data_IF_591212990858
#
_entry.id   IF_591212990858
#
_cell.length_a   1.000
_cell.length_b   1.000
_cell.length_c   1.000
_cell.angle_alpha   90.00
_cell.angle_beta   90.00
_cell.angle_gamma   90.00
#
_symmetry.space_group_name_H-M   'P 1'
#
loop_
_entity.id
_entity.type
_entity.pdbx_description
1 polymer ?
#
# COMPACT_ATOMS: atom_id res chain seq x y z
N UNK A 1 31.26 -1.58 63.29
CA UNK A 1 30.96 -0.69 62.04
C UNK A 1 29.94 -1.52 61.21
N UNK A 2 28.84 -1.53 61.62
CA UNK A 2 27.22 -2.09 61.10
C UNK A 2 26.71 -0.81 59.66
N UNK A 3 27.16 -1.45 58.39
CA UNK A 3 26.49 -0.60 57.45
C UNK A 3 25.28 -1.07 56.76
N UNK A 4 24.37 -0.77 57.38
CA UNK A 4 22.76 -1.27 56.69
C UNK A 4 22.72 -0.82 55.03
N UNK A 5 22.58 -1.69 54.04
CA UNK A 5 22.41 -1.95 52.93
C UNK A 5 20.78 -1.44 53.00
N UNK A 6 20.08 -0.57 52.97
CA UNK A 6 18.60 0.10 52.36
C UNK A 6 17.98 -0.85 50.89
N UNK A 7 17.47 -1.94 50.97
CA UNK A 7 16.72 -2.42 50.08
C UNK A 7 15.73 -1.36 49.73
N UNK A 8 15.99 -0.44 48.52
CA UNK A 8 14.70 0.11 47.71
C UNK A 8 13.71 -0.57 47.21
N UNK A 9 12.74 -1.28 47.71
CA UNK A 9 11.96 -1.70 47.59
C UNK A 9 11.03 -0.93 46.46
N UNK A 10 11.29 -1.41 45.16
CA UNK A 10 10.10 -0.57 44.20
C UNK A 10 9.24 -1.35 44.31
N UNK A 11 8.28 -0.92 44.98
CA UNK A 11 6.69 -1.26 44.65
C UNK A 11 5.80 -1.19 43.40
N UNK A 12 6.41 -2.31 42.60
CA UNK A 12 5.44 -2.07 41.08
C UNK A 12 3.73 -1.52 41.30
N UNK A 13 3.59 -0.62 41.44
CA UNK A 13 2.44 -0.61 41.64
C UNK A 13 1.57 -1.50 40.16
N UNK A 14 1.03 -2.39 40.43
CA UNK A 14 -0.32 -3.09 39.78
C UNK A 14 -1.26 -2.43 39.36
N UNK A 15 -1.34 -0.94 38.73
CA UNK A 15 -2.14 -0.57 38.62
C UNK A 15 -3.23 -1.68 37.23
N UNK A 16 -4.06 -2.36 38.22
CA UNK A 16 -4.92 -3.38 37.03
C UNK A 16 -5.20 -2.33 36.03
N UNK A 17 -5.41 -2.20 35.39
CA UNK A 17 -5.98 -1.64 33.82
C UNK A 17 -7.23 -2.25 34.31
N UNK A 18 -8.33 -1.75 34.90
CA UNK A 18 -9.90 -2.11 34.71
C UNK A 18 -10.38 -1.35 33.08
N UNK A 19 -11.17 -2.32 32.68
CA UNK A 19 -11.54 -2.27 31.56
C UNK A 19 -12.55 -1.08 31.66
N UNK A 20 -12.52 -0.05 31.19
CA UNK A 20 -13.46 1.31 31.52
C UNK A 20 -14.18 2.07 30.45
N UNK A 21 -15.42 2.99 30.66
CA UNK A 21 -15.77 3.46 29.50
C UNK A 21 -14.73 4.87 29.56
N UNK A 22 -14.27 5.34 30.43
CA UNK A 22 -13.32 6.43 30.28
C UNK A 22 -11.69 5.75 29.52
N UNK A 23 -11.33 4.67 29.86
CA UNK A 23 -10.61 4.31 29.20
C UNK A 23 -10.61 4.01 27.50
N UNK A 24 -11.56 3.38 26.91
CA UNK A 24 -12.08 3.56 25.68
C UNK A 24 -11.97 4.80 25.18
N UNK A 25 -12.86 5.71 25.98
CA UNK A 25 -13.06 6.98 25.07
C UNK A 25 -11.92 7.95 24.61
N UNK A 26 -10.97 7.62 25.64
CA UNK A 26 -9.63 8.40 25.72
C UNK A 26 -8.84 7.42 23.95
N UNK A 27 -9.25 6.75 23.75
CA UNK A 27 -8.87 5.31 22.36
C UNK A 27 -9.65 5.81 21.15
N UNK A 28 -10.74 6.68 21.07
CA UNK A 28 -11.35 7.02 19.79
C UNK A 28 -11.23 8.19 19.61
N UNK A 29 -11.07 8.34 18.31
CA UNK A 29 -10.80 9.59 17.38
C UNK A 29 -12.23 10.30 17.08
N UNK A 30 -12.11 11.16 17.04
CA UNK A 30 -13.12 11.91 16.36
C UNK A 30 -13.74 11.71 15.41
N UNK A 31 -14.97 11.23 15.30
CA UNK A 31 -15.90 10.87 14.29
C UNK A 31 -17.33 11.19 13.69
N UNK A 32 -18.12 10.92 12.76
CA UNK A 32 -19.15 11.15 12.64
C UNK A 32 -20.06 9.38 13.17
N UNK A 33 -19.23 8.73 12.75
CA UNK A 33 -19.93 7.64 13.00
C UNK A 33 -18.73 6.37 13.74
N UNK A 34 -19.22 5.78 14.78
CA UNK A 34 -18.73 4.58 15.47
C UNK A 34 -19.41 3.29 14.75
N UNK A 35 -18.88 2.35 14.45
CA UNK A 35 -19.16 0.97 14.14
C UNK A 35 -18.38 0.16 15.28
N UNK A 36 -19.30 -1.03 15.23
CA UNK A 36 -18.94 -2.06 16.43
C UNK A 36 -18.99 -3.19 15.42
N UNK A 37 -17.80 -4.13 15.07
CA UNK A 37 -17.43 -5.45 14.24
C UNK A 37 -18.11 -6.48 15.57
N UNK A 38 -19.42 -6.60 15.51
CA UNK A 38 -20.13 -7.51 16.28
C UNK A 38 -20.45 -8.85 15.73
N UNK A 39 -19.08 -9.48 16.27
CA UNK A 39 -19.14 -11.18 16.02
C UNK A 39 -20.58 -11.63 16.66
N UNK A 40 -20.68 -11.50 17.79
CA UNK A 40 -21.64 -12.24 18.93
C UNK A 40 -20.66 -13.21 20.48
N UNK A 41 -19.26 -12.86 19.82
CA UNK A 41 -18.63 -13.39 20.91
C UNK A 41 -18.14 -12.72 22.18
N UNK A 42 -17.54 -13.18 23.26
CA UNK A 42 -17.29 -12.50 24.47
C UNK A 42 -16.39 -10.80 23.93
N UNK A 43 -15.37 -10.77 23.08
CA UNK A 43 -14.55 -9.43 22.87
C UNK A 43 -15.76 -8.77 21.97
N UNK A 44 -16.35 -8.89 21.08
CA UNK A 44 -16.68 -8.14 20.59
C UNK A 44 -18.29 -7.54 21.12
N UNK A 45 -18.77 -8.44 21.99
CA UNK A 45 -19.82 -8.06 22.85
C UNK A 45 -19.45 -7.35 24.07
N UNK A 46 -18.26 -7.18 24.63
CA UNK A 46 -17.53 -6.73 25.86
C UNK A 46 -17.88 -4.82 25.19
N UNK A 47 -17.24 -4.94 23.91
CA UNK A 47 -16.67 -3.74 23.58
C UNK A 47 -17.70 -3.22 22.46
N UNK A 48 -18.53 -4.03 22.83
CA UNK A 48 -20.12 -3.04 21.78
C UNK A 48 -20.95 -3.04 23.45
N UNK A 49 -21.11 -3.28 24.61
CA UNK A 49 -21.63 -2.96 25.92
C UNK A 49 -20.88 -1.70 26.23
N UNK A 50 -19.18 -1.69 26.01
CA UNK A 50 -18.92 -0.43 26.77
C UNK A 50 -19.18 0.90 25.87
N UNK A 51 -19.07 0.47 24.39
CA UNK A 51 -19.85 1.41 23.33
C UNK A 51 -21.46 2.45 23.90
N UNK A 52 -21.85 1.29 24.06
CA UNK A 52 -23.10 1.66 24.06
C UNK A 52 -23.53 2.22 25.74
N UNK A 53 -22.55 2.22 26.80
CA UNK A 53 -22.56 2.97 27.78
C UNK A 53 -21.86 4.55 27.70
N UNK A 54 -20.51 4.77 26.74
CA UNK A 54 -20.11 5.50 26.00
C UNK A 54 -21.09 6.50 25.34
N UNK A 55 -22.27 6.06 24.47
CA UNK A 55 -22.94 6.65 23.53
C UNK A 55 -23.11 7.97 23.99
N UNK A 56 -23.58 8.41 24.95
CA UNK A 56 -24.04 9.84 25.32
C UNK A 56 -22.83 10.80 25.16
N UNK A 57 -21.60 10.08 25.27
CA UNK A 57 -19.87 10.82 25.29
C UNK A 57 -19.39 10.68 24.10
N UNK A 58 -19.74 10.46 23.49
CA UNK A 58 -19.61 9.84 21.61
C UNK A 58 -19.70 11.25 20.66
N UNK A 59 -19.30 11.55 19.67
CA UNK A 59 -18.93 13.10 19.17
C UNK A 59 -20.32 12.43 17.93
N UNK A 60 -20.30 11.34 17.69
CA UNK A 60 -21.02 10.65 16.59
C UNK A 60 -22.07 9.60 16.62
N UNK A 61 -22.78 9.10 15.83
CA UNK A 61 -23.75 7.63 15.80
C UNK A 61 -22.88 6.90 16.03
N UNK A 62 -23.69 5.65 17.22
CA UNK A 62 -23.39 4.61 17.17
C UNK A 62 -24.04 3.35 16.89
N UNK A 63 -23.35 2.58 15.78
CA UNK A 63 -23.90 1.34 14.92
C UNK A 63 -23.38 -0.35 15.43
N UNK A 64 -23.99 -0.94 15.09
CA UNK A 64 -23.09 -2.40 15.07
C UNK A 64 -23.15 -3.00 13.83
N UNK A 65 -22.38 -3.54 12.93
CA UNK A 65 -21.83 -4.68 12.13
C UNK A 65 -21.93 -5.76 11.96
N UNK A 66 -22.40 -6.99 11.69
CA UNK A 66 -22.26 -8.28 11.56
C UNK A 66 -21.92 -8.70 10.40
N UNK A 67 -20.70 -9.70 10.62
CA UNK A 67 -20.39 -9.90 8.93
C UNK A 67 -20.64 -11.64 8.85
N UNK A 68 -21.64 -11.77 7.87
CA UNK A 68 -22.12 -13.41 8.17
C UNK A 68 -21.41 -13.97 7.10
N UNK A 69 -20.85 -15.05 7.28
CA UNK A 69 -19.96 -15.78 5.99
C UNK A 69 -20.53 -17.18 5.21
N UNK A 70 -22.02 -17.28 5.98
CA UNK A 70 -22.41 -18.12 5.13
C UNK A 70 -21.70 -19.57 5.24
N UNK A 71 -20.91 -19.84 5.76
CA UNK A 71 -20.21 -21.19 6.10
C UNK A 71 -20.20 -22.17 7.07
N UNK A 72 -21.22 -21.53 8.20
CA UNK A 72 -21.53 -22.70 9.17
C UNK A 72 -22.94 -22.64 8.83
N UNK A 73 -23.90 -24.42 9.44
CA UNK A 73 -25.03 -24.33 9.32
C UNK A 73 -25.62 -23.25 10.74
N UNK A 74 -24.82 -23.05 11.83
CA UNK A 74 -25.26 -22.24 12.83
C UNK A 74 -25.09 -20.88 12.85
N UNK A 75 -24.67 -20.24 11.34
CA UNK A 75 -24.70 -18.66 11.27
C UNK A 75 -26.03 -17.92 11.26
N UNK A 76 -26.96 -18.80 11.03
CA UNK A 76 -28.41 -17.86 11.27
C UNK A 76 -28.33 -17.59 12.61
N UNK A 77 -28.03 -18.46 13.52
CA UNK A 77 -28.57 -18.68 14.89
C UNK A 77 -27.51 -17.38 15.76
N UNK A 78 -26.24 -17.29 14.78
CA UNK A 78 -25.54 -16.20 15.67
C UNK A 78 -26.06 -14.79 15.03
N UNK A 79 -26.64 -14.78 14.03
CA UNK A 79 -27.49 -13.43 12.93
C UNK A 79 -28.08 -13.13 14.41
N UNK A 80 -29.65 -13.76 14.83
CA UNK A 80 -30.31 -13.55 15.68
C UNK A 80 -29.99 -13.25 16.90
N UNK A 81 -28.83 -13.94 17.37
CA UNK A 81 -27.96 -13.44 19.09
C UNK A 81 -27.97 -12.10 18.58
N UNK A 82 -26.97 -11.59 17.90
CA UNK A 82 -26.31 -10.37 17.78
C UNK A 82 -27.70 -9.41 17.28
N UNK A 83 -28.43 -9.29 16.67
CA UNK A 83 -29.75 -8.99 16.03
C UNK A 83 -30.44 -8.69 17.64
N UNK A 84 -30.63 -9.72 18.30
CA UNK A 84 -31.61 -9.45 19.75
C UNK A 84 -30.81 -8.49 20.64
N UNK A 85 -28.95 -9.17 20.88
CA UNK A 85 -28.39 -8.07 21.97
C UNK A 85 -28.21 -6.80 21.50
N UNK A 86 -28.53 -6.60 19.92
CA UNK A 86 -28.71 -4.82 19.40
C UNK A 86 -29.63 -4.14 20.02
N UNK A 87 -31.00 -4.84 19.88
CA UNK A 87 -32.11 -4.30 19.93
C UNK A 87 -31.94 -3.93 21.34
N UNK A 88 -31.70 -5.17 22.56
CA UNK A 88 -31.92 -4.65 23.83
C UNK A 88 -30.81 -3.54 24.71
N UNK A 89 -29.35 -3.08 23.56
CA UNK A 89 -28.91 -1.95 23.95
C UNK A 89 -29.23 -0.83 22.88
N UNK A 90 -31.00 -0.90 21.94
CA UNK A 90 -31.07 0.01 21.12
C UNK A 90 -30.21 0.64 20.09
N UNK A 91 -29.18 -0.41 19.75
CA UNK A 91 -28.01 -0.05 18.82
C UNK A 91 -28.61 -0.21 17.59
N UNK A 92 -28.31 0.40 16.27
CA UNK A 92 -28.66 -0.29 15.10
C UNK A 92 -28.04 -1.27 14.42
N UNK A 93 -28.31 -2.03 14.02
CA UNK A 93 -27.53 -3.40 13.25
C UNK A 93 -27.66 -3.60 12.09
N UNK A 94 -26.67 -3.48 11.48
CA UNK A 94 -25.95 -4.02 10.07
C UNK A 94 -25.79 -5.23 9.73
N UNK A 95 -26.32 -5.96 8.88
CA UNK A 95 -25.61 -7.32 8.19
C UNK A 95 -25.31 -7.12 6.97
N UNK A 96 -23.68 -7.27 6.71
CA UNK A 96 -22.72 -7.76 5.29
C UNK A 96 -22.88 -8.95 5.64
N UNK A 97 -23.48 -9.92 4.47
CA UNK A 97 -23.39 -11.48 3.74
C UNK A 97 -22.06 -11.41 2.72
N UNK A 98 -21.23 -12.21 3.02
CA UNK A 98 -20.30 -12.34 2.34
C UNK A 98 -19.75 -14.17 1.96
N UNK A 99 -19.32 -14.15 1.09
CA UNK A 99 -19.12 -15.48 0.41
C UNK A 99 -17.60 -16.06 0.59
N UNK A 100 -17.08 -16.21 1.53
CA UNK A 100 -15.32 -16.50 1.67
C UNK A 100 -15.25 -18.17 1.37
N UNK A 101 -15.47 -18.32 -0.29
CA UNK A 101 -14.57 -19.62 -0.28
C UNK A 101 -13.20 -19.01 -0.93
N UNK A 102 -12.63 -20.10 0.25
CA UNK A 102 -11.47 -20.40 -0.69
C UNK A 102 -10.61 -20.89 -1.60
N UNK A 103 -9.68 -19.99 -1.91
CA UNK A 103 -9.03 -20.82 -3.23
C UNK A 103 -8.00 -22.13 -3.40
N UNK A 104 -7.78 -22.31 -4.11
CA UNK A 104 -6.68 -24.17 -3.88
C UNK A 104 -5.56 -23.38 -3.68
N UNK A 105 -4.98 -24.06 -2.22
CA UNK A 105 -4.19 -23.57 -1.68
C UNK A 105 -4.05 -22.86 -0.57
N UNK A 106 -5.42 -22.10 -0.26
CA UNK A 106 -5.37 -21.10 0.63
C UNK A 106 -6.15 -21.68 1.96
N UNK A 107 -5.47 -21.18 3.02
CA UNK A 107 -6.27 -21.87 4.14
C UNK A 107 -7.79 -20.91 4.27
N UNK A 108 -8.85 -21.73 4.29
CA UNK A 108 -10.48 -21.39 4.85
C UNK A 108 -10.45 -19.88 5.48
N UNK A 109 -9.61 -20.18 6.96
CA UNK A 109 -9.69 -19.07 8.22
C UNK A 109 -8.93 -17.54 7.22
N UNK A 110 -8.00 -17.86 6.45
CA UNK A 110 -7.33 -16.23 5.78
C UNK A 110 -8.10 -16.03 4.94
N UNK A 111 -8.76 -16.77 3.79
CA UNK A 111 -9.72 -16.09 3.07
C UNK A 111 -10.89 -15.70 3.45
N UNK A 112 -11.40 -16.21 4.82
CA UNK A 112 -12.96 -15.30 4.95
C UNK A 112 -12.04 -14.17 5.91
N UNK A 113 -10.91 -14.10 6.64
CA UNK A 113 -10.52 -12.80 7.22
C UNK A 113 -10.34 -12.14 6.52
N UNK A 114 -9.77 -12.32 4.63
CA UNK A 114 -9.93 -11.28 3.65
C UNK A 114 -10.47 -11.07 3.39
N UNK A 115 -11.98 -11.48 2.92
CA UNK A 115 -13.15 -11.21 2.27
C UNK A 115 -13.86 -10.67 3.52
N UNK A 116 -14.36 -10.78 4.61
CA UNK A 116 -14.49 -9.77 5.48
C UNK A 116 -14.06 -8.57 5.92
N UNK A 117 -12.43 -8.55 5.66
CA UNK A 117 -11.93 -7.08 5.78
C UNK A 117 -12.45 -6.15 4.09
N UNK A 118 -12.24 -7.06 3.53
CA UNK A 118 -12.60 -6.37 2.06
C UNK A 118 -13.91 -5.76 1.67
N UNK A 119 -14.93 -6.44 2.21
CA UNK A 119 -16.57 -6.27 2.51
C UNK A 119 -16.79 -4.71 3.09
N UNK A 120 -15.91 -4.92 4.44
CA UNK A 120 -16.03 -3.93 5.81
C UNK A 120 -15.45 -2.61 4.89
N UNK A 121 -14.03 -2.94 4.28
CA UNK A 121 -13.69 -2.09 3.92
C UNK A 121 -14.57 -0.87 2.61
N UNK A 122 -15.18 -1.82 1.53
CA UNK A 122 -15.85 -1.40 0.51
C UNK A 122 -17.29 -0.77 1.66
N UNK A 123 -18.07 -1.11 2.57
CA UNK A 123 -19.44 -0.60 2.72
C UNK A 123 -18.90 0.95 3.83
N UNK A 124 -17.74 0.43 4.88
CA UNK A 124 -17.73 1.73 5.65
C UNK A 124 -17.80 3.03 5.25
N UNK A 125 -18.71 3.95 5.55
CA UNK A 125 -18.73 5.30 5.46
C UNK A 125 -17.31 5.99 5.68
N UNK A 126 -16.99 7.03 4.60
CA UNK A 126 -16.07 7.88 4.54
C UNK A 126 -15.92 8.67 5.87
N UNK A 127 -15.16 8.94 6.53
CA UNK A 127 -14.40 9.10 7.62
C UNK A 127 -15.27 8.51 9.17
N UNK A 128 -15.71 6.80 8.44
CA UNK A 128 -16.27 6.64 10.09
C UNK A 128 -15.41 5.46 10.46
N UNK A 129 -15.49 5.34 11.85
CA UNK A 129 -14.14 4.47 12.74
C UNK A 129 -15.11 3.15 12.86
N UNK A 130 -14.68 2.29 12.22
CA UNK A 130 -14.45 0.63 12.97
C UNK A 130 -13.93 0.16 13.77
N UNK A 131 -14.57 -0.19 15.27
CA UNK A 131 -13.82 -0.65 16.13
C UNK A 131 -14.02 -2.49 16.11
N UNK A 132 -13.22 -2.80 16.84
CA UNK A 132 -13.13 -4.05 16.65
C UNK A 132 -12.61 -4.33 18.24
N UNK A 133 -12.65 -6.12 18.56
CA UNK A 133 -12.16 -6.68 19.81
C UNK A 133 -11.13 -7.29 20.07
N UNK A 134 -10.32 -7.21 19.16
CA UNK A 134 -9.17 -7.67 19.57
C UNK A 134 -8.23 -7.16 20.46
N UNK A 135 -7.35 -7.71 20.73
CA UNK A 135 -6.77 -8.09 22.78
C UNK A 135 -5.57 -8.17 22.62
N UNK A 136 -4.87 -8.41 23.69
CA UNK A 136 -3.61 -8.34 23.71
C UNK A 136 -3.01 -9.82 23.89
N UNK A 137 -3.92 -10.84 24.23
CA UNK A 137 -3.31 -12.15 23.76
C UNK A 137 -3.50 -12.06 22.04
N UNK A 138 -4.45 -11.62 21.68
CA UNK A 138 -4.42 -11.66 19.82
C UNK A 138 -3.43 -11.02 19.44
N UNK A 139 -2.63 -10.26 20.03
CA UNK A 139 -1.21 -9.45 19.71
C UNK A 139 -0.02 -10.34 19.96
N UNK A 140 -0.54 -11.18 21.06
CA UNK A 140 0.74 -11.96 21.35
C UNK A 140 0.70 -13.21 20.43
N UNK A 141 -0.29 -14.16 20.08
CA UNK A 141 -1.02 -14.91 19.45
C UNK A 141 -0.36 -14.32 17.66
N UNK A 142 -0.33 -13.10 17.52
CA UNK A 142 -0.07 -12.79 15.91
C UNK A 142 1.20 -12.46 15.89
N UNK A 143 2.25 -12.24 17.06
CA UNK A 143 3.64 -11.89 16.80
C UNK A 143 4.16 -12.85 16.97
N UNK A 144 3.60 -14.12 17.72
CA UNK A 144 4.34 -15.44 17.72
C UNK A 144 4.39 -15.83 16.03
N UNK A 145 2.82 -16.10 15.47
CA UNK A 145 2.49 -16.92 14.39
C UNK A 145 3.91 -15.54 12.93
N UNK A 146 3.52 -14.41 13.37
CA UNK A 146 4.89 -13.46 12.48
C UNK A 146 6.35 -14.06 12.57
N UNK A 147 6.56 -13.91 13.88
CA UNK A 147 7.89 -14.77 14.07
C UNK A 147 8.30 -16.26 13.67
N UNK A 148 7.72 -17.03 13.88
CA UNK A 148 7.43 -18.47 12.78
C UNK A 148 7.37 -18.55 11.87
N UNK A 149 7.04 -17.66 11.13
CA UNK A 149 7.20 -17.07 9.40
C UNK A 149 8.33 -16.57 9.00
N UNK A 150 9.29 -16.49 9.98
CA UNK A 150 10.65 -15.30 9.56
C UNK A 150 10.18 -13.74 9.35
N UNK A 151 9.55 -13.22 9.96
CA UNK A 151 8.28 -11.50 9.59
C UNK A 151 9.80 -10.87 10.09
N UNK A 152 9.75 -9.64 9.00
CA UNK A 152 10.65 -8.73 9.52
C UNK A 152 9.34 -7.62 10.52
N UNK A 153 10.55 -6.43 11.18
CA UNK A 153 9.41 -5.57 11.94
C UNK A 153 8.28 -5.60 11.75
N UNK A 154 7.84 -5.13 10.09
CA UNK A 154 6.31 -4.89 10.07
C UNK A 154 5.26 -6.27 10.62
N UNK A 155 5.97 -7.28 9.99
CA UNK A 155 5.04 -8.41 10.84
C UNK A 155 5.31 -8.64 12.06
N UNK A 156 5.99 -8.27 12.85
CA UNK A 156 6.60 -8.50 14.48
C UNK A 156 6.09 -7.45 14.79
N UNK A 157 5.62 -6.52 14.62
CA UNK A 157 4.95 -5.43 15.22
C UNK A 157 2.92 -5.87 15.32
N UNK A 158 2.71 -7.16 15.04
CA UNK A 158 1.70 -7.48 14.88
C UNK A 158 0.46 -6.49 14.50
N UNK A 159 -0.49 -6.24 15.12
CA UNK A 159 -2.06 -5.53 14.74
C UNK A 159 -1.58 -4.20 15.36
N UNK A 160 -1.52 -2.94 14.39
CA UNK A 160 -1.43 -1.72 14.72
C UNK A 160 -2.98 -1.23 15.29
N UNK A 161 -2.97 -0.16 16.49
CA UNK A 161 -4.20 0.01 17.18
C UNK A 161 -4.60 0.86 15.87
N UNK A 162 -4.67 1.62 15.23
CA UNK A 162 -5.41 2.44 14.07
C UNK A 162 -5.17 2.29 12.32
N UNK A 163 -5.44 1.86 12.05
CA UNK A 163 -4.93 1.69 10.37
C UNK A 163 -6.07 2.37 9.61
N UNK A 164 -5.70 2.81 8.63
CA UNK A 164 -7.01 2.70 7.38
C UNK A 164 -7.96 1.29 6.80
N UNK A 165 -8.87 2.25 6.43
CA UNK A 165 -9.56 0.97 6.43
C UNK A 165 -11.09 1.45 5.22
N UNK A 166 -10.69 1.29 3.85
CA UNK A 166 -11.74 1.92 2.74
C UNK A 166 -11.17 3.30 2.82
N UNK A 167 -12.45 4.27 3.06
CA UNK A 167 -12.74 5.63 3.09
C UNK A 167 -12.91 5.89 4.95
N UNK A 168 -12.35 4.69 5.97
CA UNK A 168 -12.60 4.98 7.37
C UNK A 168 -11.29 4.75 7.60
N UNK A 169 -11.65 4.36 9.00
CA UNK A 169 -10.87 3.87 9.80
C UNK A 169 -10.97 2.50 10.53
N UNK A 170 -10.34 1.14 11.19
CA UNK A 170 -9.85 0.26 11.81
C UNK A 170 -9.30 0.82 13.33
N UNK A 171 -10.41 0.50 14.54
CA UNK A 171 -9.65 0.83 15.84
C UNK A 171 -9.49 -0.54 16.19
N UNK A 172 -8.72 -1.21 17.41
CA UNK A 172 -8.81 -1.47 17.57
C UNK A 172 -8.08 -1.36 19.50
N UNK A 173 -9.08 -1.11 20.01
CA UNK A 173 -9.12 -0.42 21.13
C UNK A 173 -8.46 -1.29 22.38
N UNK A 174 -8.72 -2.75 22.46
CA UNK A 174 -8.47 -3.77 23.55
C UNK A 174 -7.01 -4.22 23.42
N UNK A 175 -6.37 -3.52 22.33
CA UNK A 175 -5.17 -4.61 22.21
C UNK A 175 -3.78 -4.28 22.99
N UNK A 176 -4.24 -3.49 24.12
CA UNK A 176 -3.30 -3.08 25.92
C UNK A 176 -4.44 -4.37 26.85
N UNK A 177 -5.21 -4.63 26.53
CA UNK A 177 -6.21 -5.45 27.67
C UNK A 177 -6.31 -6.51 27.70
N UNK A 178 -6.03 -7.27 28.93
CA UNK A 178 -5.82 -8.75 28.97
C UNK A 178 -7.80 -9.70 28.36
N UNK A 179 -7.61 -10.20 28.12
CA UNK A 179 -8.62 -11.58 27.18
C UNK A 179 -9.50 -11.67 29.31
N UNK A 180 -8.47 -12.35 30.25
CA UNK A 180 -8.79 -11.94 31.45
C UNK A 180 -9.87 -10.95 32.21
N UNK A 181 -9.36 -9.51 32.20
CA UNK A 181 -9.90 -8.39 31.89
C UNK A 181 -11.35 -8.59 31.55
N UNK A 182 -11.24 -8.83 30.01
CA UNK A 182 -12.88 -8.81 29.27
C UNK A 182 -13.54 -10.11 30.18
N UNK A 183 -12.97 -10.65 29.99
CA UNK A 183 -14.25 -12.10 30.67
C UNK A 183 -14.22 -11.48 31.96
N UNK A 184 -13.84 -10.74 32.71
CA UNK A 184 -14.09 -10.17 34.12
C UNK A 184 -15.63 -9.66 33.95
N UNK A 185 -15.55 -8.15 33.04
CA UNK A 185 -16.20 -7.55 32.76
C UNK A 185 -17.55 -7.89 32.51
N UNK A 186 -17.23 -9.07 31.44
CA UNK A 186 -18.59 -9.63 30.87
C UNK A 186 -19.16 -10.81 31.98
N UNK A 187 -19.13 -10.99 32.70
CA UNK A 187 -19.35 -12.28 33.92
C UNK A 187 -20.00 -11.12 35.07
N UNK A 188 -19.75 -10.06 34.88
CA UNK A 188 -19.66 -8.65 35.89
C UNK A 188 -21.25 -7.94 35.52
N UNK A 189 -21.67 -8.15 33.93
CA UNK A 189 -21.90 -7.48 33.57
C UNK A 189 -23.28 -8.66 32.73
N UNK A 190 -23.18 -9.83 33.10
CA UNK A 190 -24.56 -10.82 33.04
C UNK A 190 -24.15 -10.90 31.40
N UNK A 191 -23.36 -10.41 30.38
CA UNK A 191 -23.19 -10.67 29.08
C UNK A 191 -23.72 -12.21 29.12
N UNK A 192 -24.60 -12.08 27.58
CA UNK A 192 -24.68 -13.44 27.01
C UNK A 192 -23.52 -13.47 25.91
N UNK A 193 -22.99 -14.21 25.55
CA UNK A 193 -22.21 -14.53 24.52
C UNK A 193 -22.66 -15.85 23.54
N UNK A 194 -21.81 -16.15 21.78
CA UNK A 194 -21.95 -17.04 21.46
C UNK A 194 -20.37 -17.87 21.79
N UNK A 195 -20.13 -19.03 21.32
CA UNK A 195 -18.94 -19.78 21.28
C UNK A 195 -19.00 -20.14 19.92
N UNK A 196 -17.87 -19.81 18.91
CA UNK A 196 -17.70 -20.81 17.96
C UNK A 196 -17.01 -22.25 18.25
N UNK A 197 -17.83 -23.05 17.58
CA UNK A 197 -17.18 -24.49 18.13
C UNK A 197 -15.85 -24.86 17.12
N UNK A 198 -15.62 -23.85 16.22
CA UNK A 198 -14.52 -23.76 15.07
C UNK A 198 -13.11 -23.34 15.93
N UNK A 199 -13.65 -22.59 17.25
CA UNK A 199 -12.28 -21.74 17.94
C UNK A 199 -11.25 -23.21 18.57
N UNK A 200 -12.28 -24.31 18.79
CA UNK A 200 -11.35 -25.54 19.55
C UNK A 200 -10.85 -26.40 18.28
N UNK A 201 -10.48 -26.51 17.23
CA UNK A 201 -9.83 -26.97 16.24
C UNK A 201 -8.59 -26.45 16.13
N UNK A 202 -7.16 -27.51 16.91
CA UNK A 202 -6.39 -27.20 16.69
C UNK A 202 -5.30 -27.62 15.42
N UNK A 203 -5.86 -28.01 14.35
CA UNK A 203 -5.46 -27.76 13.09
C UNK A 203 -4.73 -26.67 12.54
N UNK A 204 -5.50 -25.86 13.31
CA UNK A 204 -5.36 -24.15 12.76
C UNK A 204 -4.45 -23.31 13.89
N UNK A 205 -3.21 -23.36 13.11
CA UNK A 205 -1.55 -22.69 13.72
C UNK A 205 -2.13 -21.92 15.11
N UNK A 206 -3.16 -20.61 14.68
CA UNK A 206 -3.50 -19.46 15.87
C UNK A 206 -4.43 -20.37 16.68
N UNK A 207 -5.50 -21.58 16.86
CA UNK A 207 -6.21 -22.29 17.86
C UNK A 207 -5.06 -23.13 18.84
N UNK A 208 -3.95 -23.63 18.19
CA UNK A 208 -2.92 -24.54 18.37
C UNK A 208 -2.03 -23.73 19.59
N UNK A 209 -1.91 -22.67 19.14
CA UNK A 209 -1.15 -21.60 20.04
C UNK A 209 -1.78 -21.26 21.42
N UNK A 210 -3.36 -21.28 20.90
CA UNK A 210 -4.03 -20.46 21.95
C UNK A 210 -4.70 -21.17 22.91
N UNK A 211 -4.57 -22.49 22.80
CA UNK A 211 -5.22 -23.37 23.36
C UNK A 211 -3.86 -25.09 24.13
N UNK A 212 -2.65 -24.80 23.66
CA UNK A 212 -1.84 -25.80 23.82
C UNK A 212 -0.47 -25.01 24.32
N UNK A 213 -0.03 -23.84 23.26
CA UNK A 213 1.47 -23.36 24.03
C UNK A 213 1.53 -21.80 24.54
N UNK A 214 0.34 -21.56 24.37
CA UNK A 214 0.14 -19.94 25.44
C UNK A 214 -0.04 -20.41 26.66
N UNK A 215 -0.86 -21.12 26.76
CA UNK A 215 -1.04 -21.83 28.51
C UNK A 215 0.19 -22.19 29.52
N UNK A 216 0.96 -23.63 28.10
CA UNK A 216 1.86 -23.69 28.99
C UNK A 216 3.50 -22.57 29.17
N UNK A 217 3.34 -21.79 27.88
CA UNK A 217 4.39 -20.86 28.39
C UNK A 217 3.77 -19.70 29.52
N UNK A 218 2.54 -19.32 29.76
CA UNK A 218 1.69 -18.78 30.97
C UNK A 218 2.40 -19.18 32.21
N UNK A 219 2.42 -20.42 32.04
CA UNK A 219 2.76 -21.29 33.46
C UNK A 219 4.54 -21.13 33.91
N UNK A 220 5.27 -20.42 33.27
CA UNK A 220 6.32 -20.71 33.36
C UNK A 220 6.50 -18.72 33.62
N UNK A 221 5.95 -18.23 32.69
CA UNK A 221 5.90 -16.85 32.54
C UNK A 221 4.45 -15.77 32.68
N UNK A 222 3.72 -15.87 33.53
CA UNK A 222 2.87 -15.64 33.94
C UNK A 222 2.22 -14.35 33.28
N UNK A 223 3.47 -13.35 33.21
CA UNK A 223 3.29 -11.97 32.40
C UNK A 223 2.84 -11.70 30.66
N UNK A 224 3.62 -13.54 30.23
CA UNK A 224 4.01 -13.44 29.28
C UNK A 224 3.09 -12.30 27.99
N UNK A 225 2.03 -12.56 28.07
CA UNK A 225 0.80 -11.84 26.44
C UNK A 225 1.20 -10.05 26.48
N UNK A 226 1.60 -9.53 27.74
CA UNK A 226 1.78 -8.43 27.93
C UNK A 226 3.07 -8.25 27.31
N UNK A 227 4.29 -9.40 27.63
CA UNK A 227 5.82 -8.75 27.24
C UNK A 227 5.77 -8.65 25.67
N UNK A 228 5.01 -9.61 25.31
CA UNK A 228 4.70 -10.07 23.80
C UNK A 228 4.74 -8.90 23.23
N UNK A 229 3.53 -8.65 23.58
CA UNK A 229 2.28 -7.27 23.47
C UNK A 229 3.26 -6.04 23.48
N UNK A 230 4.16 -6.03 24.27
CA UNK A 230 4.78 -4.40 24.10
C UNK A 230 6.14 -4.90 23.91
N UNK A 231 6.47 -5.66 22.99
CA UNK A 231 7.86 -6.24 22.07
C UNK A 231 7.20 -6.01 20.85
N UNK A 232 5.82 -6.15 20.54
CA UNK A 232 5.28 -5.83 18.98
C UNK A 232 5.32 -4.31 18.94
N UNK A 233 4.71 -3.16 20.14
CA UNK A 233 5.13 -1.85 20.30
C UNK A 233 6.12 -1.86 20.55
N UNK A 234 7.22 -1.95 20.63
CA UNK A 234 8.62 -1.54 19.94
C UNK A 234 9.38 -2.02 18.36
N UNK A 235 8.90 -3.01 18.08
CA UNK A 235 8.63 -2.97 16.84
C UNK A 235 7.69 -1.77 15.51
N UNK A 236 6.47 -1.52 16.19
CA UNK A 236 5.95 -0.14 15.67
C UNK A 236 7.02 0.75 15.44
N UNK A 237 7.59 1.21 17.26
CA UNK A 237 8.15 2.13 16.89
C UNK A 237 9.71 2.24 15.97
N UNK A 238 10.41 1.10 16.18
CA UNK A 238 11.32 0.51 14.91
C UNK A 238 11.27 0.92 13.82
N UNK A 239 9.62 0.92 13.21
CA UNK A 239 9.10 0.93 11.51
C UNK A 239 8.96 2.46 11.17
N UNK A 240 8.09 3.48 12.51
CA UNK A 240 8.00 4.73 12.86
C UNK A 240 9.27 5.45 12.63
N UNK A 241 10.55 5.10 12.71
CA UNK A 241 12.29 5.56 12.92
C UNK A 241 12.66 5.26 11.56
N UNK A 242 12.52 3.93 11.07
CA UNK A 242 12.60 3.64 9.91
C UNK A 242 11.92 4.19 8.44
N UNK A 243 11.05 4.14 8.43
CA UNK A 243 9.95 5.22 7.63
C UNK A 243 10.28 6.81 7.64
N UNK A 244 11.01 7.45 8.66
CA UNK A 244 11.34 8.48 9.13
C UNK A 244 12.76 8.66 8.39
N UNK A 245 13.39 8.00 8.64
CA UNK A 245 14.58 7.13 8.34
C UNK A 245 14.85 7.47 6.45
N UNK A 246 13.95 6.52 5.96
CA UNK A 246 13.75 6.24 4.70
C UNK A 246 13.63 7.86 4.27
N UNK A 247 12.49 8.64 4.54
CA UNK A 247 11.89 9.97 3.80
C UNK A 247 12.93 11.17 3.90
N UNK A 248 14.22 10.83 4.68
CA UNK A 248 15.29 11.92 5.01
C UNK A 248 15.91 11.40 3.86
N UNK A 249 16.24 9.85 3.52
CA UNK A 249 17.21 9.31 2.42
C UNK A 249 16.46 9.86 1.04
N UNK A 250 15.46 9.41 0.97
CA UNK A 250 14.47 9.60 -0.63
C UNK A 250 14.72 10.84 -1.16
N UNK A 251 14.86 12.24 -0.09
CA UNK A 251 14.90 13.51 0.09
C UNK A 251 16.64 13.74 -1.05
N UNK A 252 17.25 13.30 -0.39
CA UNK A 252 18.69 13.15 -0.78
C UNK A 252 19.08 12.32 -1.67
N UNK A 253 18.47 11.62 -1.74
CA UNK A 253 18.97 10.88 -3.58
C UNK A 253 18.02 10.49 -4.67
N UNK A 254 16.68 11.11 -4.18
CA UNK A 254 15.48 11.09 -5.14
C UNK A 254 15.94 12.65 -6.09
N UNK A 255 15.81 12.23 -7.26
CA UNK A 255 16.26 13.67 -8.36
C UNK A 255 14.42 14.28 -8.97
N UNK A 256 14.36 15.54 -8.31
CA UNK A 256 13.16 16.07 -7.98
C UNK A 256 12.38 16.09 -8.95
N UNK A 257 12.25 15.97 -10.47
CA UNK A 257 11.86 16.43 -11.16
C UNK A 257 10.94 14.88 -12.36
N UNK A 258 11.97 13.17 -12.15
CA UNK A 258 11.18 12.32 -12.42
C UNK A 258 11.13 11.29 -11.05
N UNK A 259 11.09 11.61 -10.09
CA UNK A 259 11.11 10.92 -8.75
C UNK A 259 12.05 9.44 -8.97
N UNK A 260 13.17 9.44 -10.03
CA UNK A 260 13.97 8.51 -9.67
C UNK A 260 14.99 8.45 -8.60
N UNK A 261 15.94 7.51 -8.29
CA UNK A 261 16.69 7.45 -7.30
C UNK A 261 17.94 7.36 -7.86
N UNK A 262 18.88 8.50 -7.47
CA UNK A 262 20.10 8.55 -8.36
C UNK A 262 21.15 7.37 -7.45
N UNK A 263 21.93 6.34 -8.46
CA UNK A 263 22.41 4.90 -7.98
C UNK A 263 23.78 5.76 -7.13
N UNK A 264 24.68 6.95 -7.23
CA UNK A 264 25.51 7.31 -6.69
C UNK A 264 25.21 7.54 -5.56
N UNK A 265 24.26 8.18 -4.98
CA UNK A 265 23.84 8.63 -3.96
C UNK A 265 23.86 7.41 -3.19
N UNK A 266 22.68 6.68 -3.69
CA UNK A 266 22.62 5.23 -3.34
C UNK A 266 23.57 4.71 -2.56
N UNK A 267 25.06 4.39 -3.51
CA UNK A 267 26.00 3.72 -2.97
C UNK A 267 26.49 4.40 -1.82
N UNK A 268 26.45 5.72 -1.39
CA UNK A 268 26.38 6.39 -0.23
C UNK A 268 26.14 5.83 1.13
N UNK A 269 24.75 4.95 0.67
CA UNK A 269 24.19 4.92 2.00
C UNK A 269 24.58 2.94 2.30
N UNK A 270 24.42 2.71 3.81
CA UNK A 270 24.45 1.42 4.03
C UNK A 270 23.83 0.32 3.23
N UNK A 271 24.01 -0.46 3.54
CA UNK A 271 23.48 -1.38 2.75
C UNK A 271 21.88 -1.54 3.69
N UNK A 272 21.86 -1.54 4.56
CA UNK A 272 20.38 -1.53 5.32
C UNK A 272 19.55 -0.13 5.23
N UNK A 273 19.89 0.88 4.76
CA UNK A 273 19.65 2.16 4.49
C UNK A 273 19.23 1.82 2.79
N UNK A 274 20.31 1.71 2.39
CA UNK A 274 19.63 1.21 1.25
C UNK A 274 17.99 0.28 0.57
N UNK A 275 18.03 -0.95 1.42
CA UNK A 275 17.29 -1.50 1.65
C UNK A 275 16.00 -0.78 2.00
N UNK A 276 15.77 0.15 2.90
CA UNK A 276 14.71 0.68 3.43
C UNK A 276 14.79 1.45 2.75
N UNK A 277 15.62 2.21 2.13
CA UNK A 277 15.34 3.36 0.97
C UNK A 277 14.35 2.97 -0.39
N UNK A 278 14.92 1.74 -1.10
CA UNK A 278 14.17 1.13 -1.90
C UNK A 278 12.73 0.55 -1.72
N UNK A 279 12.53 0.29 -0.18
CA UNK A 279 10.92 -0.44 0.52
C UNK A 279 10.27 1.35 0.37
N UNK A 280 10.74 2.09 0.42
CA UNK A 280 9.90 3.31 0.63
C UNK A 280 9.59 3.81 -0.43
N UNK A 281 11.02 3.70 -1.77
CA UNK A 281 10.74 4.32 -2.64
C UNK A 281 9.43 3.69 -3.51
N UNK A 282 9.96 2.71 -3.53
CA UNK A 282 8.39 1.68 -4.42
C UNK A 282 6.78 1.69 -3.70
N UNK A 283 6.81 1.62 -2.41
CA UNK A 283 5.67 1.97 -1.75
C UNK A 283 4.97 3.49 -2.06
N UNK A 284 5.77 4.69 -1.98
CA UNK A 284 5.22 5.97 -2.20
C UNK A 284 4.69 6.13 -3.85
N UNK A 285 5.75 4.96 -4.74
CA UNK A 285 5.40 4.74 -6.28
C UNK A 285 4.04 4.12 -6.15
N UNK A 286 3.41 2.97 -5.38
CA UNK A 286 2.11 2.72 -5.37
C UNK A 286 2.16 1.24 -6.28
N UNK A 287 3.51 1.07 -6.06
CA UNK A 287 4.07 -0.13 -6.61
C UNK A 287 3.77 -1.38 -5.60
N UNK A 288 3.69 -3.05 -5.72
CA UNK A 288 3.77 -3.75 -5.03
C UNK A 288 5.07 -4.36 -4.67
N UNK A 289 5.40 -4.64 -3.20
CA UNK A 289 6.71 -4.75 -2.80
C UNK A 289 7.18 -5.79 -2.95
N UNK A 290 8.62 -5.86 -3.20
CA UNK A 290 9.35 -7.37 -3.57
C UNK A 290 9.10 -7.97 -2.26
N UNK A 291 9.70 -8.86 -2.92
CA UNK A 291 10.39 -9.90 -1.92
C UNK A 291 11.67 -9.80 -1.43
N UNK A 292 12.25 -9.96 0.13
CA UNK A 292 13.56 -10.09 0.09
C UNK A 292 15.04 -10.43 -0.41
N UNK A 293 14.53 -11.50 -1.51
CA UNK A 293 15.57 -12.23 -2.43
C UNK A 293 15.20 -10.93 -3.35
N UNK A 294 14.50 -10.70 -4.15
CA UNK A 294 14.47 -9.86 -5.41
C UNK A 294 14.86 -7.94 -4.54
N UNK A 295 14.49 -7.96 -3.42
CA UNK A 295 14.93 -6.30 -3.12
C UNK A 295 16.56 -6.65 -2.99
N UNK A 296 17.29 -7.60 -2.49
CA UNK A 296 18.82 -8.05 -2.44
C UNK A 296 19.20 -8.01 -4.49
N UNK A 297 18.27 -8.84 -5.03
CA UNK A 297 18.55 -8.56 -6.33
C UNK A 297 18.33 -7.12 -6.98
N UNK A 298 17.48 -6.49 -7.07
CA UNK A 298 17.49 -5.11 -7.20
C UNK A 298 19.08 -4.52 -6.45
N UNK A 299 19.41 -4.72 -5.38
CA UNK A 299 20.74 -4.16 -4.88
C UNK A 299 21.85 -4.06 -5.70
N UNK A 300 21.86 -5.66 -5.78
CA UNK A 300 22.85 -6.02 -6.33
C UNK A 300 23.09 -5.87 -7.85
N UNK A 301 21.81 -5.87 -9.01
CA UNK A 301 22.07 -6.14 -10.19
C UNK A 301 21.78 -4.20 -10.78
N UNK A 302 21.62 -3.56 -9.85
CA UNK A 302 21.21 -2.10 -10.02
C UNK A 302 22.51 -0.90 -9.57
N UNK A 303 23.17 -1.60 -8.54
CA UNK A 303 23.80 -0.28 -7.98
C UNK A 303 25.37 -1.02 -8.08
N UNK A 304 25.55 -2.38 -8.78
CA UNK A 304 27.01 -2.75 -9.16
C UNK A 304 27.23 -3.15 -10.33
N UNK A 305 26.15 -2.78 -11.05
CA UNK A 305 25.72 -2.63 -12.52
C UNK A 305 26.87 -1.67 -13.13
N UNK A 306 27.52 -2.08 -14.67
CA UNK A 306 28.56 -1.31 -15.12
C UNK A 306 27.58 -0.33 -15.92
N UNK A 307 28.13 1.02 -15.98
CA UNK A 307 26.91 2.42 -16.52
C UNK A 307 26.41 1.99 -17.58
N UNK A 308 26.99 1.32 -18.75
CA UNK A 308 26.56 0.45 -20.44
C UNK A 308 25.33 -0.23 -19.82
N UNK A 309 25.26 -1.03 -18.71
CA UNK A 309 24.07 -2.09 -18.59
C UNK A 309 23.11 -1.37 -18.86
N UNK A 310 21.64 -2.07 -19.21
CA UNK A 310 20.24 -1.36 -18.84
C UNK A 310 19.66 -2.97 -17.79
N UNK A 311 20.47 -3.09 -16.77
CA UNK A 311 19.32 -3.93 -15.98
C UNK A 311 18.06 -3.82 -15.59
N UNK A 312 17.83 -4.85 -15.50
CA UNK A 312 15.94 -4.91 -15.38
C UNK A 312 15.76 -5.90 -14.15
N UNK A 313 15.13 -5.67 -13.50
CA UNK A 313 14.53 -6.73 -12.33
C UNK A 313 12.80 -6.08 -12.36
N UNK A 314 12.45 -7.41 -12.63
CA UNK A 314 10.77 -7.73 -12.54
C UNK A 314 10.08 -8.53 -11.60
N UNK A 315 8.80 -8.30 -11.39
CA UNK A 315 8.23 -9.16 -10.00
C UNK A 315 6.37 -8.87 -10.78
N UNK A 316 5.84 -9.59 -10.35
CA UNK A 316 3.99 -8.92 -10.17
C UNK A 316 3.82 -7.86 -10.04
N UNK A 317 3.22 -7.09 -11.26
CA UNK A 317 2.47 -5.28 -11.42
C UNK A 317 3.75 -4.45 -10.65
N UNK A 318 4.95 -4.72 -10.80
CA UNK A 318 6.02 -3.97 -10.65
C UNK A 318 7.88 -4.20 -11.38
N UNK A 319 8.60 -3.27 -11.70
CA UNK A 319 9.53 -3.48 -12.83
C UNK A 319 10.57 -2.02 -12.25
N UNK A 320 11.73 -2.36 -12.07
CA UNK A 320 12.50 -1.53 -11.47
C UNK A 320 14.01 -1.59 -13.12
N UNK A 321 14.09 -0.46 -13.15
CA UNK A 321 15.17 -0.18 -14.36
C UNK A 321 16.23 0.72 -14.31
N UNK A 322 17.32 0.48 -14.46
CA UNK A 322 18.56 1.48 -14.34
C UNK A 322 19.00 2.22 -15.68
N UNK A 323 19.01 3.19 -15.58
CA UNK A 323 19.48 4.04 -16.99
C UNK A 323 20.50 5.42 -16.48
N UNK A 324 21.90 4.93 -16.93
CA UNK A 324 23.26 6.30 -16.00
C UNK A 324 22.94 5.99 -14.95
N UNK A 325 22.87 7.16 -14.38
CA UNK A 325 22.81 7.15 -12.76
C UNK A 325 21.21 6.60 -12.38
N UNK A 326 19.90 6.79 -13.11
CA UNK A 326 18.98 6.81 -12.29
C UNK A 326 18.19 5.68 -12.50
N UNK A 327 17.82 5.35 -10.99
CA UNK A 327 16.95 4.05 -10.77
C UNK A 327 15.29 4.33 -11.15
N UNK A 328 14.75 3.67 -12.06
CA UNK A 328 13.28 4.16 -12.39
C UNK A 328 12.36 2.61 -11.95
N UNK A 329 11.44 3.05 -11.42
CA UNK A 329 10.31 2.12 -10.79
C UNK A 329 9.13 2.72 -11.44
N UNK A 330 8.25 1.21 -11.84
CA UNK A 330 6.90 1.17 -12.79
C UNK A 330 6.87 0.14 -12.79
N UNK A 331 5.00 0.40 -13.50
CA UNK A 331 4.29 -0.89 -13.33
C UNK A 331 5.10 -1.99 -14.90
N UNK A 332 5.33 -2.67 -15.33
CA UNK A 332 5.65 -3.14 -16.49
C UNK A 332 4.80 -3.04 -17.66
N UNK A 333 5.52 -2.12 -18.74
CA UNK A 333 5.22 -1.86 -19.77
C UNK A 333 4.51 -2.49 -21.12
N UNK A 334 3.43 -2.52 -21.54
CA UNK A 334 2.37 -3.05 -22.10
C UNK A 334 3.64 -3.66 -23.47
N UNK A 335 3.17 -4.70 -24.24
CA UNK A 335 3.71 -4.74 -24.91
C UNK A 335 3.93 -3.95 -26.35
N UNK A 336 4.87 -3.83 -26.96
CA UNK A 336 5.13 -2.44 -28.16
C UNK A 336 5.41 -3.37 -29.50
N UNK A 337 4.30 -2.96 -30.40
CA UNK A 337 4.46 -3.07 -31.98
C UNK A 337 5.27 -1.62 -32.71
N UNK A 338 6.76 -2.00 -33.03
CA UNK A 338 6.71 -1.00 -33.79
C UNK A 338 6.59 -0.31 -35.23
N UNK A 339 6.19 -1.62 -35.86
CA UNK A 339 5.37 -1.59 -37.22
C UNK A 339 4.23 -0.83 -36.91
N UNK A 340 3.68 -0.64 -35.97
CA UNK A 340 2.14 -0.43 -36.46
C UNK A 340 2.28 1.59 -36.98
N UNK A 341 1.07 1.68 -37.49
CA UNK A 341 0.85 3.34 -38.15
C UNK A 341 -0.14 3.78 -37.44
N UNK A 342 -0.29 5.09 -37.47
CA UNK A 342 -1.75 5.88 -36.61
C UNK A 342 -1.46 7.06 -37.87
N UNK A 343 -2.69 7.28 -38.04
CA UNK A 343 -2.85 8.68 -38.41
C UNK A 343 -3.49 9.93 -37.68
N UNK A 344 -2.93 11.25 -37.70
CA UNK A 344 -3.25 12.26 -36.80
C UNK A 344 -3.56 13.42 -37.36
N UNK A 345 -4.41 14.16 -37.04
CA UNK A 345 -4.54 15.59 -37.64
C UNK A 345 -4.48 16.74 -36.62
N UNK A 346 -3.78 16.31 -35.56
CA UNK A 346 -3.72 17.48 -34.19
C UNK A 346 -4.52 18.37 -33.85
N UNK A 347 -6.14 18.02 -33.78
CA UNK A 347 -7.51 18.52 -33.72
C UNK A 347 -7.55 17.74 -32.23
N UNK A 348 -7.56 16.53 -31.41
CA UNK A 348 -7.29 15.63 -30.63
C UNK A 348 -6.42 14.98 -30.19
N UNK A 349 -6.07 14.77 -28.63
CA UNK A 349 -4.95 13.87 -28.40
C UNK A 349 -4.97 12.65 -28.69
N UNK A 350 -4.07 12.07 -29.80
CA UNK A 350 -3.94 10.61 -29.78
C UNK A 350 -3.43 9.42 -28.82
N UNK A 351 -4.55 9.00 -28.80
CA UNK A 351 -4.23 7.43 -27.81
C UNK A 351 -3.66 6.48 -28.50
N UNK A 352 -2.11 6.15 -28.03
CA UNK A 352 -1.10 5.09 -28.88
C UNK A 352 -0.91 4.17 -27.60
N UNK A 353 -2.19 3.13 -27.04
CA UNK A 353 -2.43 2.61 -26.39
C UNK A 353 -1.44 1.33 -26.07
N UNK A 354 -0.84 0.94 -27.37
CA UNK A 354 0.23 0.24 -27.50
C UNK A 354 1.59 0.76 -26.99
N UNK A 355 1.88 2.02 -27.52
CA UNK A 355 3.09 2.37 -26.76
C UNK A 355 3.04 2.88 -25.25
N UNK A 356 1.41 2.76 -25.00
CA UNK A 356 1.51 2.82 -23.41
C UNK A 356 1.69 5.18 -23.18
N UNK A 357 1.02 5.49 -24.13
CA UNK A 357 0.61 7.05 -23.45
C UNK A 357 -0.40 7.53 -24.55
N UNK A 358 -0.22 9.25 -24.30
CA UNK A 358 -1.04 10.10 -25.22
C UNK A 358 -0.15 11.05 -26.25
N UNK A 359 -0.29 10.95 -27.28
CA UNK A 359 0.11 12.15 -27.99
C UNK A 359 -0.58 13.34 -28.10
N UNK A 360 -0.08 14.79 -27.93
CA UNK A 360 -0.56 15.65 -27.80
C UNK A 360 0.20 16.64 -28.62
N UNK A 361 -0.94 18.10 -29.16
CA UNK A 361 -0.24 19.18 -29.81
C UNK A 361 -1.08 20.40 -29.09
N UNK A 362 0.11 21.50 -29.13
CA UNK A 362 -0.85 22.59 -28.03
C UNK A 362 -0.36 23.64 -29.25
N UNK A 363 -1.05 24.41 -29.28
CA UNK A 363 -0.51 25.73 -30.28
C UNK A 363 0.29 26.86 -29.63
N UNK A 364 1.23 27.09 -30.04
CA UNK A 364 2.28 27.97 -30.07
C UNK A 364 2.25 29.07 -30.60
N UNK A 365 3.32 30.30 -30.53
CA UNK A 365 3.53 31.06 -31.67
C UNK A 365 5.25 31.39 -31.49
N UNK A 366 5.37 31.39 -32.64
CA UNK A 366 7.47 31.40 -33.02
C UNK A 366 8.25 30.12 -32.94
N UNK A 367 7.65 29.01 -32.83
CA UNK A 367 8.07 27.87 -32.52
C UNK A 367 7.23 26.36 -32.54
N UNK A 368 7.67 25.25 -32.52
CA UNK A 368 7.00 24.07 -32.61
C UNK A 368 6.61 23.64 -34.32
N UNK A 369 6.18 22.90 -34.30
CA UNK A 369 5.78 22.01 -36.17
C UNK A 369 4.79 23.31 -36.62
N UNK A 370 5.36 23.50 -38.16
CA UNK A 370 4.46 24.52 -39.12
C UNK A 370 3.37 23.43 -38.99
N UNK A 371 2.34 24.07 -39.21
CA UNK A 371 0.79 23.41 -40.12
C UNK A 371 0.51 24.44 -40.53
N UNK A 372 0.86 23.94 -42.04
CA UNK A 372 0.22 24.56 -42.97
C UNK A 372 -1.40 24.83 -42.80
N UNK A 373 -2.50 25.84 -43.37
CA UNK A 373 -3.74 25.55 -43.39
C UNK A 373 -4.05 24.53 -44.87
N UNK A 374 -4.52 23.63 -43.79
CA UNK A 374 -5.22 22.81 -45.00
C UNK A 374 -3.91 21.52 -44.97
N UNK A 375 -3.13 21.12 -44.35
CA UNK A 375 -2.22 19.92 -43.71
C UNK A 375 -3.17 18.99 -43.55
N UNK A 376 -3.67 17.59 -44.29
CA UNK A 376 -4.05 16.51 -44.01
C UNK A 376 -3.53 16.09 -43.04
N UNK A 377 -4.00 14.58 -42.67
CA UNK A 377 -3.65 14.05 -41.44
C UNK A 377 -2.04 13.50 -41.46
N UNK A 378 -1.29 13.57 -40.81
CA UNK A 378 0.25 12.97 -40.48
C UNK A 378 -0.01 11.35 -40.26
N UNK A 379 0.80 10.87 -40.59
CA UNK A 379 1.42 9.39 -40.35
C UNK A 379 2.28 9.24 -38.98
N UNK A 380 2.11 8.65 -38.46
CA UNK A 380 2.53 8.68 -36.63
C UNK A 380 3.10 6.94 -36.68
N UNK A 381 4.37 7.26 -36.85
CA UNK A 381 5.38 5.66 -36.75
C UNK A 381 6.70 5.56 -35.39
N UNK A 382 6.93 4.53 -35.38
CA UNK A 382 7.81 4.30 -34.23
C UNK A 382 9.16 4.24 -34.74
N UNK A 383 10.07 4.14 -33.74
CA UNK A 383 11.75 3.67 -34.66
C UNK A 383 11.83 2.12 -34.76
N UNK A 384 12.02 1.54 -35.92
CA UNK A 384 12.34 0.68 -36.19
C UNK A 384 13.90 0.27 -37.01
N UNK A 385 14.78 1.36 -36.40
CA UNK A 385 16.29 1.38 -36.74
C UNK A 385 16.86 2.09 -38.57
N UNK A 386 18.20 2.92 -38.12
CA UNK A 386 18.43 3.47 -39.30
C UNK A 386 17.90 4.55 -39.86
N UNK A 387 16.78 5.43 -38.88
CA UNK A 387 16.23 6.48 -38.98
C UNK A 387 17.66 7.78 -38.64
N UNK A 388 17.24 8.88 -39.87
CA UNK A 388 18.05 9.83 -39.88
C UNK A 388 17.14 11.45 -39.72
N UNK A 389 17.59 12.37 -39.13
CA UNK A 389 16.67 13.59 -39.43
C UNK A 389 17.93 14.52 -38.77
N UNK A 390 17.63 15.91 -39.40
CA UNK A 390 18.20 16.85 -39.30
C UNK A 390 17.57 17.79 -38.05
N UNK A 391 17.68 17.84 -36.87
CA UNK A 391 17.15 18.88 -35.80
C UNK A 391 17.18 20.52 -36.30
N UNK A 392 16.08 20.96 -36.11
CA UNK A 392 16.08 22.30 -36.51
C UNK A 392 17.46 22.96 -35.80
N UNK A 393 18.23 24.23 -36.50
CA UNK A 393 18.87 24.99 -35.87
C UNK A 393 20.50 24.08 -35.69
N UNK A 394 20.07 22.37 -36.04
CA UNK A 394 22.08 22.07 -36.76
C UNK A 394 22.36 21.79 -37.75
N UNK A 395 23.01 21.64 -38.19
CA UNK A 395 23.56 21.75 -39.74
C UNK A 395 23.70 20.61 -40.26
N UNK A 396 23.82 19.23 -39.67
CA UNK A 396 23.85 18.33 -40.61
C UNK A 396 22.57 17.03 -39.95
N UNK A 397 22.56 16.12 -40.70
CA UNK A 397 21.98 14.68 -40.49
C UNK A 397 22.35 14.14 -39.41
N UNK A 398 21.42 13.49 -38.09
CA UNK A 398 22.06 12.77 -37.21
C UNK A 398 21.23 11.43 -37.28
N UNK A 399 21.56 10.24 -36.75
CA UNK A 399 21.33 8.95 -36.66
C UNK A 399 20.23 9.04 -35.39
N UNK A 400 18.86 9.01 -35.36
CA UNK A 400 17.56 9.11 -34.34
C UNK A 400 18.51 8.07 -32.85
N UNK A 401 19.19 6.98 -33.24
CA UNK A 401 19.84 6.32 -32.06
C UNK A 401 21.11 7.78 -31.30
N UNK A 402 21.95 8.68 -31.95
CA UNK A 402 22.91 8.87 -31.43
C UNK A 402 21.71 10.42 -30.33
N UNK A 403 21.42 11.02 -31.13
CA UNK A 403 20.03 12.18 -30.45
C UNK A 403 19.09 11.86 -29.42
N UNK A 404 18.68 10.26 -29.50
CA UNK A 404 18.21 9.97 -28.17
C UNK A 404 19.08 9.65 -26.53
N UNK A 405 20.32 8.95 -27.10
CA UNK A 405 21.59 9.40 -26.10
C UNK A 405 21.82 10.68 -25.66
N UNK A 406 22.35 11.56 -26.72
CA UNK A 406 21.88 13.08 -26.46
C UNK A 406 21.06 13.27 -25.28
N UNK A 407 20.14 13.23 -25.95
CA UNK A 407 18.79 13.91 -25.47
C UNK A 407 18.63 13.29 -23.85
N UNK A 408 19.44 12.11 -23.81
CA UNK A 408 19.09 11.29 -22.00
C UNK A 408 17.97 10.19 -22.10
N UNK A 409 17.15 9.87 -23.78
CA UNK A 409 15.90 9.08 -22.89
C UNK A 409 16.47 7.32 -23.00
N UNK A 410 15.64 7.09 -21.96
CA UNK A 410 16.18 5.84 -21.80
C UNK A 410 15.75 4.91 -22.71
N UNK A 411 16.60 3.31 -22.80
CA UNK A 411 16.17 2.69 -24.00
C UNK A 411 15.11 2.24 -24.01
N UNK A 412 14.20 1.32 -23.17
CA UNK A 412 13.12 1.37 -22.86
C UNK A 412 11.65 1.80 -23.71
N UNK A 413 12.28 3.41 -23.31
CA UNK A 413 11.35 4.42 -23.88
C UNK A 413 11.52 4.86 -25.56
N UNK A 414 12.96 4.49 -25.65
CA UNK A 414 13.24 5.29 -27.42
C UNK A 414 12.49 4.59 -28.32
N UNK A 415 12.23 3.16 -28.46
CA UNK A 415 10.97 2.61 -29.29
C UNK A 415 9.61 3.08 -29.14
N UNK A 416 8.88 3.68 -28.28
CA UNK A 416 7.49 3.78 -27.89
C UNK A 416 7.64 5.63 -28.30
N UNK A 417 8.48 6.37 -28.17
CA UNK A 417 8.63 7.53 -28.85
C UNK A 417 7.78 7.60 -29.98
N UNK A 418 6.55 8.54 -30.73
CA UNK A 418 6.22 8.88 -31.67
C UNK A 418 7.08 9.20 -32.73
N UNK A 419 7.25 9.21 -33.93
CA UNK A 419 7.68 9.55 -34.80
C UNK A 419 6.64 10.45 -35.69
N UNK A 420 6.70 11.44 -35.95
CA UNK A 420 5.64 12.27 -36.88
C UNK A 420 6.75 12.19 -38.31
N UNK A 421 5.68 11.90 -38.98
CA UNK A 421 5.31 11.74 -40.97
C UNK A 421 4.73 12.38 -41.59
N UNK A 422 5.49 13.45 -42.49
CA UNK A 422 4.44 13.96 -44.06
C UNK A 422 5.45 12.87 -45.15
N UNK A 423 4.29 12.25 -45.58
CA UNK A 423 4.29 11.57 -46.56
C UNK A 423 5.34 10.36 -46.12
N UNK A 424 6.75 10.15 -46.71
CA UNK A 424 7.76 9.44 -46.28
C UNK A 424 9.17 10.24 -45.23
N UNK A 425 8.64 11.54 -45.19
CA UNK A 425 9.64 12.58 -43.98
C UNK A 425 9.47 12.68 -43.19
N UNK A 426 10.23 12.18 -42.19
CA UNK A 426 10.33 12.32 -41.04
C UNK A 426 10.21 13.97 -40.32
N UNK A 427 9.65 14.68 -39.94
CA UNK A 427 9.18 15.89 -39.42
C UNK A 427 9.44 16.44 -38.33
N UNK A 428 9.24 15.25 -36.96
CA UNK A 428 9.29 16.06 -36.06
C UNK A 428 9.21 14.51 -34.97
N UNK A 429 10.04 14.41 -33.62
CA UNK A 429 10.15 13.65 -33.19
C UNK A 429 9.89 13.71 -31.68
N UNK A 430 7.98 13.50 -31.44
CA UNK A 430 7.62 14.16 -30.33
C UNK A 430 7.96 14.07 -28.66
N UNK A 431 7.96 15.16 -28.35
CA UNK A 431 8.60 15.31 -27.14
C UNK A 431 10.34 16.06 -27.15
N UNK A 432 10.66 15.98 -28.20
CA UNK A 432 12.42 16.43 -28.30
C UNK A 432 12.35 17.13 -29.89
N UNK A 433 11.96 17.25 -30.78
CA UNK A 433 12.41 18.13 -31.60
C UNK A 433 11.92 18.09 -32.75
N UNK A 434 11.55 19.18 -34.02
CA UNK A 434 11.06 19.23 -34.98
C UNK A 434 12.10 19.56 -35.68
N UNK A 435 12.03 18.33 -37.16
CA UNK A 435 13.18 18.84 -37.78
C UNK A 435 13.48 20.03 -38.82
N UNK A 436 14.82 20.27 -38.94
CA UNK A 436 14.78 21.68 -40.03
C UNK A 436 14.27 21.49 -41.55
N UNK A 437 13.33 23.19 -41.67
CA UNK A 437 12.51 23.20 -42.53
C UNK A 437 10.98 23.04 -42.48
N UNK A 438 10.91 22.43 -41.21
CA UNK A 438 9.24 22.06 -40.99
C UNK A 438 9.12 23.25 -38.99
N UNK A 439 9.63 23.92 -39.49
CA UNK A 439 9.54 24.70 -37.65
C UNK A 439 9.26 25.92 -38.18
N UNK A 440 8.01 26.06 -37.28
CA UNK A 440 7.60 27.86 -37.68
C UNK A 440 8.33 28.86 -37.03
N UNK A 441 8.29 30.03 -38.44
CA UNK A 441 9.48 30.85 -37.56
C UNK A 441 8.54 31.94 -36.26
N UNK A 442 9.41 33.12 -35.98
CA UNK A 442 9.11 33.77 -34.79
C UNK A 442 7.22 34.37 -34.86
N UNK A 443 6.92 34.46 -35.78
CA UNK A 443 5.73 34.93 -36.10
C UNK A 443 4.72 34.17 -36.70
N UNK A 444 5.02 33.02 -37.05
CA UNK A 444 3.62 32.00 -37.18
C UNK A 444 3.66 31.00 -36.18
N UNK A 445 2.13 30.27 -36.44
CA UNK A 445 1.43 29.77 -35.57
C UNK A 445 2.42 28.08 -35.79
N UNK A 446 2.56 27.41 -34.90
CA UNK A 446 3.29 25.72 -34.90
C UNK A 446 2.23 25.41 -33.78
N UNK A 447 2.49 24.10 -33.38
CA UNK A 447 2.42 23.18 -32.83
C UNK A 447 3.49 22.27 -32.04
N UNK A 448 2.88 22.74 -30.79
CA UNK A 448 4.21 21.87 -29.04
C UNK A 448 3.33 20.37 -29.42
N UNK A 449 4.61 19.37 -29.46
CA UNK A 449 4.40 17.99 -29.86
C UNK A 449 4.43 17.36 -28.71
N UNK A 450 4.07 16.75 -27.88
CA UNK A 450 3.86 16.63 -26.24
C UNK A 450 3.65 15.14 -26.13
N UNK A 451 4.65 13.99 -26.06
CA UNK A 451 4.54 12.70 -25.95
C UNK A 451 4.57 12.54 -23.93
N UNK A 452 3.55 11.66 -23.60
CA UNK A 452 3.09 11.65 -22.12
C UNK A 452 2.27 10.21 -21.97
N UNK A 453 3.24 9.54 -21.08
CA UNK A 453 3.08 8.42 -20.07
C UNK A 453 1.47 8.59 -20.12
N UNK A 454 0.48 7.47 -20.61
CA UNK A 454 -0.99 6.75 -19.39
C UNK A 454 -0.45 6.95 -18.11
N UNK A 455 -1.52 8.37 -17.52
CA UNK A 455 -1.64 7.89 -16.25
C UNK A 455 -2.16 6.71 -16.09
N UNK A 456 -1.68 6.15 -15.01
CA UNK A 456 -2.08 4.36 -14.62
C UNK A 456 -3.44 4.92 -13.81
N UNK A 457 -4.41 3.61 -14.33
CA UNK A 457 -6.15 3.83 -14.12
C UNK A 457 -6.24 3.15 -12.43
#
# INVERSE_FOLDING_TARGET
MQHATRGCCLTVNSSKSKLTVAHLLQKLPRAPQYWVAFSGGVDSHTLLQLLAEARRQLPGSLAAVHVNHQIQQQSGDWEIHCRSVCEELRIPFHLLRVQGKARAGESPEAAARTARYRALAEWLPTNAVLTTGQHQDDQAETLLLQLFRGAGPRGLAAMPENSALGRGRLLRPFLEISRKAILSYAREHRLRWVEDPSNTDTRYERNLLRQRIMPELQQHWPGLGKVLARAAGHQADQIELAQTLAALDYRACCRSESGCLSVSALLCLSPARQRNLLRYWLEQAGLPLPSRVLLERIRAEMLSGRQDASPLVHWPGAEVRRYRDGLYSMTPLPPHDPARRYRWDFREPLSLDQAGGILSATAVTGGGLRVDDGAGTMDIRFRQGGEALQPAGRHYHHRLKKLFQEWGAPDWERDRVPLVYSNDALIAVAGFCVCEGFQATAEQAGLDLQWSRMPES
#
